data_IF_743070313531
#
_entry.id   IF_743070313531
#
_cell.length_a   1.000
_cell.length_b   1.000
_cell.length_c   1.000
_cell.angle_alpha   90.00
_cell.angle_beta   90.00
_cell.angle_gamma   90.00
#
_symmetry.space_group_name_H-M   'P 1'
#
loop_
_entity.id
_entity.type
_entity.pdbx_description
1 polymer ?
#
# COMPACT_ATOMS: atom_id res chain seq x y z
N UNK A 1 -3.43 -26.96 14.88
CA UNK A 1 -3.13 -28.47 14.05
C UNK A 1 -3.80 -29.32 14.26
N UNK A 2 -4.16 -29.83 12.89
CA UNK A 2 -5.43 -31.28 12.96
C UNK A 2 -4.64 -32.48 13.16
N UNK A 3 -3.37 -32.56 13.82
CA UNK A 3 -2.93 -33.65 14.62
C UNK A 3 -3.08 -34.04 15.23
N UNK A 4 -3.38 -35.96 15.23
CA UNK A 4 -4.02 -36.53 16.20
C UNK A 4 -5.47 -36.78 15.73
N UNK A 5 -6.28 -35.69 14.91
CA UNK A 5 -7.50 -36.28 14.07
C UNK A 5 -7.57 -37.60 13.52
N UNK A 6 -6.74 -38.15 12.53
CA UNK A 6 -6.64 -39.12 11.78
C UNK A 6 -7.50 -39.07 11.09
N UNK A 7 -8.22 -40.36 10.39
CA UNK A 7 -9.20 -40.18 9.07
C UNK A 7 -10.23 -39.27 9.37
N UNK A 8 -11.15 -39.33 10.43
CA UNK A 8 -12.28 -38.15 10.45
C UNK A 8 -12.41 -37.12 10.99
N UNK A 9 -11.13 -37.19 12.37
CA UNK A 9 -11.41 -36.31 13.41
C UNK A 9 -11.44 -36.92 14.52
N UNK A 10 -11.91 -38.41 14.60
CA UNK A 10 -12.20 -39.18 16.03
C UNK A 10 -11.01 -39.91 16.63
N UNK A 11 -10.00 -39.72 16.16
CA UNK A 11 -8.84 -40.26 16.75
C UNK A 11 -8.55 -41.57 17.02
N UNK A 12 -9.02 -42.29 16.01
CA UNK A 12 -9.03 -43.93 15.72
C UNK A 12 -7.90 -44.06 15.20
N UNK A 13 -7.34 -45.07 16.18
CA UNK A 13 -6.20 -45.55 16.09
C UNK A 13 -5.14 -44.53 16.15
N UNK A 14 -5.29 -43.56 17.06
CA UNK A 14 -3.83 -42.66 17.72
C UNK A 14 -4.21 -42.97 19.21
N UNK A 15 -2.98 -42.99 19.67
CA UNK A 15 -2.91 -42.55 21.32
C UNK A 15 -3.65 -41.37 21.67
N UNK A 16 -4.63 -41.67 22.83
CA UNK A 16 -5.24 -40.30 23.68
C UNK A 16 -4.51 -38.93 23.67
N UNK A 17 -3.01 -39.25 23.78
CA UNK A 17 -2.39 -37.87 23.99
C UNK A 17 -1.45 -37.67 22.87
N UNK A 18 -1.53 -38.71 21.36
CA UNK A 18 -0.94 -38.42 20.61
C UNK A 18 -0.79 -36.46 20.22
N UNK A 19 -1.78 -36.26 19.80
CA UNK A 19 -2.01 -34.99 19.23
C UNK A 19 -1.29 -33.36 20.03
N UNK A 20 -1.80 -34.02 21.47
CA UNK A 20 -1.08 -32.91 22.47
C UNK A 20 1.01 -32.93 22.65
N UNK A 21 1.03 -33.91 22.27
CA UNK A 21 2.40 -34.66 22.59
C UNK A 21 3.42 -34.40 21.10
N UNK A 22 2.73 -34.28 19.90
CA UNK A 22 3.50 -34.11 18.86
C UNK A 22 3.59 -32.29 18.44
N UNK A 23 2.18 -31.63 19.21
CA UNK A 23 2.22 -30.20 19.45
C UNK A 23 3.47 -29.74 19.96
N UNK A 24 3.36 -30.56 21.70
CA UNK A 24 4.71 -29.98 22.63
C UNK A 24 5.66 -29.99 21.44
N UNK A 25 5.88 -31.30 21.06
CA UNK A 25 7.61 -31.58 20.48
C UNK A 25 7.72 -30.65 19.64
N UNK A 26 6.61 -30.06 18.30
CA UNK A 26 6.48 -29.37 17.46
C UNK A 26 6.83 -27.71 18.10
N UNK A 27 6.47 -27.59 19.28
CA UNK A 27 6.40 -26.17 20.24
C UNK A 27 8.40 -26.03 20.23
N UNK A 28 8.65 -27.43 21.00
CA UNK A 28 9.97 -27.15 21.63
C UNK A 28 11.03 -27.36 20.27
N UNK A 29 10.88 -27.84 19.58
CA UNK A 29 11.90 -27.66 18.06
C UNK A 29 11.41 -26.20 17.24
N UNK A 30 10.58 -25.46 17.45
CA UNK A 30 9.87 -24.63 16.25
C UNK A 30 10.00 -23.16 16.92
N UNK A 31 10.05 -23.25 18.34
CA UNK A 31 10.28 -21.57 19.25
C UNK A 31 8.11 -21.37 19.15
N UNK A 32 7.75 -22.08 18.35
CA UNK A 32 6.52 -21.06 18.01
C UNK A 32 5.08 -22.02 18.95
N UNK A 33 4.13 -21.20 19.56
CA UNK A 33 3.14 -21.55 20.34
C UNK A 33 1.88 -23.05 19.84
N UNK A 34 2.85 -23.75 19.35
CA UNK A 34 1.82 -24.88 18.46
C UNK A 34 0.78 -25.08 19.39
N UNK A 35 -0.21 -25.75 18.78
CA UNK A 35 -1.15 -26.31 20.21
C UNK A 35 -2.06 -27.59 19.27
N UNK A 36 -2.57 -28.31 19.79
CA UNK A 36 -3.58 -29.38 18.68
C UNK A 36 -4.81 -28.66 18.64
N UNK A 37 -5.69 -28.95 17.71
CA UNK A 37 -6.86 -28.44 17.69
C UNK A 37 -8.13 -28.69 18.47
N UNK A 38 -8.84 -28.14 19.49
CA UNK A 38 -9.69 -28.63 20.16
C UNK A 38 -10.82 -29.02 19.65
N UNK A 39 -11.55 -29.08 18.17
CA UNK A 39 -12.08 -29.37 17.39
C UNK A 39 -11.33 -30.12 16.15
N UNK A 40 -11.38 -31.24 15.73
CA UNK A 40 -10.15 -31.99 15.07
C UNK A 40 -11.38 -32.17 13.67
N UNK A 41 -12.58 -32.42 13.68
CA UNK A 41 -13.86 -32.24 12.82
C UNK A 41 -13.34 -30.98 11.71
N UNK A 42 -13.76 -29.65 12.38
CA UNK A 42 -13.22 -28.56 12.26
C UNK A 42 -11.70 -28.32 11.35
N UNK A 43 -10.87 -28.98 11.98
CA UNK A 43 -9.21 -28.67 11.76
C UNK A 43 -9.10 -29.66 10.15
N UNK A 44 -10.17 -30.53 10.34
CA UNK A 44 -10.08 -31.32 8.94
C UNK A 44 -10.88 -31.12 7.65
N UNK A 45 -12.01 -30.34 8.01
CA UNK A 45 -13.13 -30.16 6.80
C UNK A 45 -12.92 -28.37 6.66
N UNK A 46 -12.80 -26.90 7.61
CA UNK A 46 -12.49 -26.36 7.42
C UNK A 46 -10.70 -25.69 7.35
N UNK A 47 -10.97 -24.69 6.23
CA UNK A 47 -9.16 -24.12 6.39
C UNK A 47 -9.67 -22.54 6.70
N UNK A 48 -10.40 -21.83 7.47
CA UNK A 48 -11.09 -20.88 7.36
C UNK A 48 -9.85 -19.86 8.10
N UNK A 49 -9.11 -20.46 8.93
CA UNK A 49 -7.66 -19.78 9.51
C UNK A 49 -6.95 -19.28 8.16
N UNK A 50 -6.88 -20.20 7.46
CA UNK A 50 -5.95 -19.56 6.27
C UNK A 50 -6.83 -18.86 4.91
N UNK A 51 -7.87 -18.68 5.16
CA UNK A 51 -8.81 -17.76 4.52
C UNK A 51 -8.42 -16.66 5.13
N UNK A 52 -8.57 -16.59 6.26
CA UNK A 52 -8.40 -15.11 7.10
C UNK A 52 -6.92 -14.93 6.89
N UNK A 53 -6.20 -15.36 6.87
CA UNK A 53 -4.60 -15.14 7.23
C UNK A 53 -4.73 -14.61 5.67
N UNK A 54 -4.73 -15.29 4.49
CA UNK A 54 -4.47 -14.38 2.84
C UNK A 54 -6.01 -13.24 2.82
N UNK A 55 -6.42 -13.45 3.82
CA UNK A 55 -7.37 -11.79 3.36
C UNK A 55 -6.37 -10.81 3.77
N UNK A 56 -5.80 -11.42 4.91
CA UNK A 56 -5.18 -10.22 5.28
C UNK A 56 -3.90 -9.54 4.86
N UNK A 57 -3.01 -11.00 3.45
CA UNK A 57 -2.33 -10.59 2.54
C UNK A 57 -2.71 -10.09 1.56
N UNK A 58 -4.32 -10.17 1.09
CA UNK A 58 -4.78 -9.30 0.20
C UNK A 58 -4.49 -7.94 0.60
N UNK A 59 -5.58 -7.41 2.12
CA UNK A 59 -5.14 -6.39 2.30
C UNK A 59 -3.82 -5.29 1.95
N UNK A 60 -2.46 -5.94 2.51
CA UNK A 60 -1.18 -5.71 2.46
C UNK A 60 -0.92 -5.88 0.94
N UNK A 61 -1.56 -6.39 -0.21
CA UNK A 61 -1.21 -6.14 -1.39
C UNK A 61 -1.62 -5.10 -1.70
N UNK A 62 -3.14 -4.79 -1.32
CA UNK A 62 -3.54 -3.23 -1.98
C UNK A 62 -2.80 -2.27 -1.37
N UNK A 63 -2.41 -2.00 0.28
CA UNK A 63 -1.94 -1.08 0.40
C UNK A 63 -0.40 -0.67 -0.26
N UNK A 64 0.73 -1.97 -0.37
CA UNK A 64 1.34 -1.96 -1.34
C UNK A 64 0.88 -1.43 -2.82
N UNK A 65 -0.11 -1.81 -3.11
CA UNK A 65 -0.66 -1.47 -5.17
C UNK A 65 -0.41 0.10 -4.75
N UNK A 66 -0.73 0.55 -3.75
CA UNK A 66 -1.18 2.42 -3.77
C UNK A 66 -0.12 2.55 -3.33
N UNK A 67 0.92 2.23 -2.68
CA UNK A 67 2.27 2.85 -2.70
C UNK A 67 3.09 2.95 -3.47
N UNK A 68 3.28 1.83 -4.21
CA UNK A 68 4.20 1.61 -5.62
C UNK A 68 3.35 2.82 -6.25
N UNK A 69 1.65 2.79 -6.61
CA UNK A 69 1.28 3.70 -7.51
C UNK A 69 1.71 4.97 -7.29
N UNK A 70 1.25 5.32 -5.95
CA UNK A 70 2.09 6.95 -5.99
C UNK A 70 3.78 7.15 -6.07
N UNK A 71 3.96 6.47 -5.73
CA UNK A 71 5.74 6.61 -6.44
C UNK A 71 5.90 6.77 -7.47
N UNK A 72 5.98 5.98 -8.34
CA UNK A 72 6.05 5.65 -10.13
C UNK A 72 5.07 7.24 -10.71
N UNK A 73 3.75 7.58 -9.85
CA UNK A 73 3.17 8.60 -10.36
C UNK A 73 4.47 10.23 -10.11
N UNK A 74 4.48 10.13 -9.08
CA UNK A 74 5.27 11.40 -8.54
C UNK A 74 6.97 11.29 -9.34
N UNK A 75 7.27 10.59 -9.26
CA UNK A 75 8.21 9.62 -10.28
C UNK A 75 8.69 9.76 -11.97
N UNK A 76 7.04 10.52 -12.30
CA UNK A 76 6.87 10.54 -13.87
C UNK A 76 8.31 11.75 -14.04
N UNK A 77 8.20 11.28 -15.26
CA UNK A 77 9.01 12.83 -15.95
C UNK A 77 10.20 12.26 -17.11
N UNK A 78 11.00 13.17 -17.20
CA UNK A 78 12.20 14.14 -16.01
C UNK A 78 10.95 15.32 -17.04
N UNK A 79 9.86 15.96 -17.88
CA UNK A 79 10.11 16.77 -18.26
C UNK A 79 8.19 17.01 -18.85
N UNK A 80 7.56 15.59 -18.92
CA UNK A 80 6.11 15.50 -19.36
C UNK A 80 5.52 14.98 -18.26
N UNK A 81 5.89 14.75 -16.90
CA UNK A 81 4.89 14.50 -15.45
C UNK A 81 4.97 15.47 -14.64
N UNK A 82 4.67 14.59 -13.16
CA UNK A 82 4.77 15.12 -12.09
C UNK A 82 6.40 15.84 -11.43
N UNK A 83 7.26 14.95 -11.45
CA UNK A 83 8.55 14.84 -11.11
C UNK A 83 8.82 15.06 -10.09
N UNK A 84 8.36 15.14 -9.07
CA UNK A 84 8.41 15.48 -7.74
C UNK A 84 9.52 14.75 -6.54
N UNK A 85 9.44 13.91 -6.88
CA UNK A 85 10.67 12.85 -6.93
C UNK A 85 11.70 12.38 -7.47
N UNK A 86 12.67 11.48 -7.36
CA UNK A 86 13.21 11.06 -8.15
C UNK A 86 13.52 9.66 -7.48
N UNK A 87 13.55 8.79 -8.26
CA UNK A 87 14.10 7.19 -7.95
C UNK A 87 15.30 6.65 -8.28
N UNK A 88 15.63 5.22 -8.04
CA UNK A 88 17.27 4.61 -8.10
C UNK A 88 17.35 4.28 -9.34
N UNK A 89 18.46 4.78 -10.64
CA UNK A 89 18.31 4.01 -11.75
C UNK A 89 19.06 3.34 -11.61
N UNK A 90 18.44 1.67 -11.75
CA UNK A 90 18.90 -0.06 -11.28
C UNK A 90 19.40 -0.23 -12.43
N UNK A 91 18.61 -0.02 -13.99
CA UNK A 91 18.87 -1.09 -15.19
C UNK A 91 18.78 0.48 -15.95
N UNK A 92 19.95 0.27 -16.98
CA UNK A 92 19.93 0.54 -18.11
C UNK A 92 18.35 1.41 -18.58
N UNK A 93 17.38 2.13 -18.73
CA UNK A 93 15.77 2.50 -18.81
C UNK A 93 16.05 2.00 -19.84
N UNK A 94 16.71 2.93 -20.87
CA UNK A 94 16.57 3.00 -22.61
C UNK A 94 17.84 3.41 -23.18
N UNK A 95 18.35 2.60 -24.32
CA UNK A 95 20.01 2.98 -24.21
C UNK A 95 19.48 4.13 -25.22
N UNK A 96 18.89 4.82 -25.70
CA UNK A 96 18.59 6.29 -26.39
C UNK A 96 18.12 7.39 -25.93
N UNK A 97 17.77 7.23 -24.54
CA UNK A 97 17.27 8.51 -23.87
C UNK A 97 17.60 8.49 -22.61
N UNK A 98 18.83 9.46 -22.40
CA UNK A 98 19.61 9.63 -21.51
C UNK A 98 18.61 10.41 -20.42
N UNK A 99 18.73 10.06 -19.12
CA UNK A 99 18.07 10.95 -17.94
C UNK A 99 16.58 10.28 -17.75
N UNK A 100 15.64 9.50 -18.65
CA UNK A 100 14.96 8.52 -18.30
C UNK A 100 14.98 7.63 -17.37
N UNK A 101 14.41 7.41 -16.59
CA UNK A 101 14.45 6.17 -15.26
C UNK A 101 12.84 5.85 -15.33
N UNK A 102 12.67 4.39 -15.89
CA UNK A 102 11.55 3.37 -15.76
C UNK A 102 11.29 3.24 -13.95
N UNK A 103 10.36 3.10 -13.41
CA UNK A 103 9.50 2.70 -12.09
C UNK A 103 9.64 1.29 -12.30
N UNK A 104 10.72 0.67 -12.24
CA UNK A 104 11.08 -1.13 -12.66
C UNK A 104 10.09 -1.66 -11.33
N UNK A 105 10.81 -1.49 -10.18
CA UNK A 105 10.29 -2.00 -9.11
C UNK A 105 9.00 -1.22 -8.31
N UNK A 106 8.06 -0.54 -8.75
CA UNK A 106 7.47 0.01 -9.02
C UNK A 106 5.88 -0.81 -9.64
N UNK A 107 6.49 -1.05 -10.81
CA UNK A 107 6.16 -1.84 -12.09
C UNK A 107 5.63 -3.36 -11.27
N UNK A 108 6.93 -3.97 -11.05
CA UNK A 108 6.98 -5.09 -10.11
C UNK A 108 6.10 -5.18 -9.09
N UNK A 109 6.21 -4.75 -7.94
CA UNK A 109 5.67 -4.69 -7.03
C UNK A 109 3.65 -4.38 -7.19
N UNK A 110 3.80 -3.79 -8.19
CA UNK A 110 1.82 -4.31 -8.52
C UNK A 110 1.73 -4.98 -9.08
N UNK A 111 2.38 -5.74 -9.98
CA UNK A 111 2.16 -7.33 -11.07
C UNK A 111 2.02 -8.22 -9.47
N UNK A 112 2.99 -7.82 -8.59
CA UNK A 112 3.23 -8.76 -7.06
C UNK A 112 1.61 -8.83 -6.81
N UNK A 113 1.22 -7.40 -6.21
CA UNK A 113 -0.13 -7.01 -5.67
C UNK A 113 -1.54 -7.54 -6.31
N UNK A 114 -1.09 -7.48 -7.73
CA UNK A 114 -2.64 -8.42 -8.38
C UNK A 114 -2.41 -9.69 -8.80
N UNK A 115 -1.00 -10.67 -8.45
CA UNK A 115 -1.31 -12.07 -8.29
C UNK A 115 -1.51 -12.31 -7.15
N UNK A 116 -1.10 -11.87 -5.75
CA UNK A 116 -1.97 -11.88 -4.57
C UNK A 116 -3.41 -11.83 -4.45
N UNK A 117 -4.08 -10.70 -5.31
CA UNK A 117 -5.45 -10.58 -5.17
C UNK A 117 -6.04 -11.75 -6.15
N UNK A 118 -5.61 -12.27 -7.07
CA UNK A 118 -5.95 -13.45 -7.46
C UNK A 118 -6.09 -14.58 -6.92
N UNK A 119 -5.09 -15.03 -6.10
CA UNK A 119 -4.67 -15.81 -5.50
C UNK A 119 -5.44 -15.83 -3.97
N UNK A 120 -5.92 -14.62 -3.76
CA UNK A 120 -6.86 -15.08 -2.67
C UNK A 120 -8.37 -15.93 -2.94
N UNK A 121 -8.73 -15.20 -3.99
CA UNK A 121 -9.92 -15.82 -4.87
C UNK A 121 -9.67 -17.01 -5.18
N UNK A 122 -8.68 -17.68 -5.23
CA UNK A 122 -8.28 -19.39 -5.12
C UNK A 122 -8.59 -19.42 -4.20
N UNK A 123 -7.65 -19.03 -2.72
CA UNK A 123 -7.74 -19.59 -1.70
C UNK A 123 -9.44 -19.85 -1.36
N UNK A 124 -10.16 -18.39 -1.25
CA UNK A 124 -11.34 -18.32 -1.02
C UNK A 124 -12.34 -19.48 -1.57
N UNK A 125 -12.46 -19.75 -2.28
CA UNK A 125 -12.98 -20.47 -3.65
C UNK A 125 -12.81 -22.27 -3.09
N UNK A 126 -11.79 -21.88 -3.34
CA UNK A 126 -11.23 -23.73 -2.32
C UNK A 126 -11.82 -23.85 -0.73
N UNK A 127 -11.42 -23.07 -0.23
CA UNK A 127 -11.90 -23.38 1.13
C UNK A 127 -12.64 -23.83 1.40
N UNK A 128 -14.16 -22.98 0.44
CA UNK A 128 -15.44 -23.35 0.40
C UNK A 128 -16.17 -24.42 0.12
N UNK A 129 -15.23 -24.99 -0.79
CA UNK A 129 -15.37 -26.35 -1.07
C UNK A 129 -15.32 -27.61 -0.36
N UNK A 130 -15.51 -27.49 0.80
CA UNK A 130 -15.27 -28.82 1.60
C UNK A 130 -16.54 -29.66 1.85
N UNK A 131 -16.37 -30.76 1.98
CA UNK A 131 -17.54 -31.83 1.73
C UNK A 131 -17.42 -32.89 2.96
N UNK A 132 -18.64 -32.82 3.84
CA UNK A 132 -18.31 -33.66 5.23
C UNK A 132 -17.04 -33.57 5.64
N UNK A 133 -16.61 -34.76 5.79
CA UNK A 133 -15.07 -34.91 7.05
C UNK A 133 -13.61 -34.11 6.55
N UNK A 134 -14.16 -33.64 4.74
CA UNK A 134 -12.57 -33.47 4.80
C UNK A 134 -12.49 -32.68 3.52
N UNK A 135 -11.82 -31.40 3.71
CA UNK A 135 -11.88 -30.39 2.40
C UNK A 135 -10.34 -30.84 1.42
N UNK A 136 -10.47 -31.47 0.57
CA UNK A 136 -9.78 -31.73 -0.81
C UNK A 136 -8.80 -31.16 -1.15
N UNK A 137 -9.39 -29.45 -1.05
CA UNK A 137 -8.68 -28.62 -1.84
C UNK A 137 -7.13 -28.27 -1.07
N UNK A 138 -6.82 -28.88 -0.26
CA UNK A 138 -5.70 -28.67 0.60
C UNK A 138 -4.49 -28.17 -0.07
N UNK A 139 -3.60 -28.86 -1.29
CA UNK A 139 -2.82 -28.83 -1.91
C UNK A 139 -3.17 -26.88 -2.30
N UNK A 140 -3.97 -26.77 -3.33
CA UNK A 140 -4.09 -25.50 -3.68
C UNK A 140 -4.62 -24.45 -2.97
N UNK A 141 -5.01 -24.33 -1.85
CA UNK A 141 -4.88 -23.24 -0.48
C UNK A 141 -3.91 -22.95 -0.15
N UNK A 142 -3.05 -24.13 0.10
CA UNK A 142 -1.37 -23.87 0.84
C UNK A 142 -0.60 -23.30 -0.68
N UNK A 143 -0.53 -23.87 -1.18
CA UNK A 143 0.20 -23.38 -2.79
C UNK A 143 0.33 -21.96 -3.21
N UNK A 144 -1.09 -21.52 -3.30
CA UNK A 144 -1.36 -19.96 -3.33
C UNK A 144 -1.17 -19.25 -2.04
N UNK A 145 -1.52 -19.84 -0.54
CA UNK A 145 -0.86 -19.12 0.05
C UNK A 145 0.41 -18.84 0.14
N UNK A 146 1.26 -19.80 -0.25
CA UNK A 146 3.19 -19.91 0.11
C UNK A 146 3.12 -18.98 -1.23
N UNK A 147 2.90 -19.28 -1.82
CA UNK A 147 3.15 -18.22 -3.39
C UNK A 147 3.15 -16.55 -2.59
N UNK A 148 1.71 -16.45 -2.05
CA UNK A 148 1.49 -14.60 -1.57
C UNK A 148 2.34 -14.23 -0.54
N UNK A 149 2.61 -15.25 0.08
CA UNK A 149 3.74 -15.12 1.09
C UNK A 149 5.10 -14.48 0.86
N UNK A 150 5.64 -15.48 -0.42
CA UNK A 150 6.50 -15.49 -0.87
C UNK A 150 7.28 -14.51 -1.76
N UNK A 151 6.15 -13.61 -2.76
CA UNK A 151 6.33 -12.89 -4.14
C UNK A 151 5.93 -11.44 -3.03
N UNK A 152 5.23 -11.65 -2.06
CA UNK A 152 4.96 -9.98 -0.75
C UNK A 152 6.25 -9.69 -0.09
N UNK A 153 7.14 -10.88 0.64
CA UNK A 153 8.31 -10.71 1.66
C UNK A 153 9.38 -10.64 0.27
N UNK A 154 9.22 -11.10 -0.97
CA UNK A 154 10.75 -10.79 -1.41
C UNK A 154 10.45 -9.37 -2.04
N UNK A 155 9.18 -9.21 -2.52
CA UNK A 155 8.75 -7.95 -3.55
C UNK A 155 8.77 -6.80 -2.29
N UNK A 156 8.86 -6.84 -1.38
CA UNK A 156 9.07 -5.92 -0.28
C UNK A 156 10.43 -5.30 -0.23
N UNK A 157 11.50 -6.40 0.02
CA UNK A 157 12.48 -6.57 -0.05
C UNK A 157 12.94 -5.72 -0.94
N UNK A 158 13.07 -6.45 -2.46
CA UNK A 158 13.54 -5.56 -3.49
C UNK A 158 13.12 -4.18 -3.40
N UNK A 159 11.91 -4.09 -3.46
CA UNK A 159 11.51 -2.37 -3.26
C UNK A 159 11.74 -1.21 -2.45
N UNK A 160 12.44 -2.45 -1.39
CA UNK A 160 13.07 -1.29 -0.28
C UNK A 160 14.40 -0.94 -0.86
N UNK A 161 14.92 -1.78 -0.81
CA UNK A 161 16.85 -2.07 -1.23
C UNK A 161 16.78 -1.35 -2.63
N UNK A 162 16.40 -1.47 -3.81
CA UNK A 162 16.32 -0.93 -5.32
C UNK A 162 15.33 0.64 -5.55
N UNK A 163 14.69 0.55 -4.44
CA UNK A 163 13.43 2.08 -4.69
C UNK A 163 13.21 2.81 -3.66
N UNK A 164 12.89 2.19 -2.38
CA UNK A 164 12.21 3.13 -1.31
C UNK A 164 13.30 4.28 -0.78
N UNK A 165 14.87 3.26 -0.48
CA UNK A 165 15.97 3.68 0.14
C UNK A 165 16.69 5.02 -0.54
N UNK A 166 16.61 4.79 -1.90
CA UNK A 166 17.12 5.84 -2.52
C UNK A 166 16.03 6.80 -3.23
N UNK A 167 14.72 7.43 -2.42
CA UNK A 167 13.90 8.35 -3.02
C UNK A 167 14.60 9.60 -2.84
N UNK A 168 14.73 10.43 -3.58
CA UNK A 168 14.97 11.84 -3.24
C UNK A 168 14.19 12.71 -3.84
N UNK A 169 13.53 13.98 -3.03
CA UNK A 169 13.03 15.00 -2.98
C UNK A 169 13.46 15.92 -4.61
N UNK A 170 12.73 16.18 -5.62
CA UNK A 170 13.09 16.83 -6.59
C UNK A 170 12.65 18.68 -5.97
N UNK A 171 13.45 19.24 -5.24
CA UNK A 171 12.97 20.56 -4.53
C UNK A 171 12.15 22.04 -5.17
N UNK A 172 13.15 21.83 -6.82
CA UNK A 172 12.59 22.69 -7.48
C UNK A 172 11.19 22.57 -8.04
N UNK A 173 10.68 21.65 -8.66
CA UNK A 173 9.67 21.19 -8.82
C UNK A 173 8.34 21.03 -7.78
N UNK A 174 8.45 20.96 -6.81
CA UNK A 174 8.01 21.00 -5.19
C UNK A 174 7.26 22.06 -5.17
N UNK A 175 8.44 23.19 -5.03
CA UNK A 175 8.27 24.61 -4.37
C UNK A 175 7.64 25.24 -6.03
N UNK A 176 8.22 25.09 -7.25
CA UNK A 176 7.05 25.30 -8.26
C UNK A 176 5.83 24.97 -8.29
N UNK A 177 5.61 23.92 -8.17
CA UNK A 177 4.16 23.70 -7.97
C UNK A 177 3.29 24.04 -6.68
N UNK A 178 4.14 24.56 -4.95
CA UNK A 178 2.91 24.83 -4.54
C UNK A 178 3.26 26.13 -4.88
N UNK A 179 3.82 27.11 -5.42
CA UNK A 179 3.66 28.66 -5.33
C UNK A 179 3.06 28.52 -6.82
N UNK A 180 2.63 27.58 -7.75
CA UNK A 180 1.49 27.86 -8.47
C UNK A 180 0.47 26.99 -7.89
N UNK A 181 -0.03 26.65 -7.20
CA UNK A 181 -0.60 26.63 -6.73
C UNK A 181 -2.07 27.34 -6.37
N UNK A 182 -3.40 27.11 -6.68
CA UNK A 182 -4.37 28.17 -6.41
C UNK A 182 -5.17 27.39 -4.64
N UNK A 183 -4.67 26.78 -4.66
CA UNK A 183 -5.15 25.86 -3.24
C UNK A 183 -4.79 26.47 -1.84
N UNK A 184 -3.64 27.71 -1.76
CA UNK A 184 -2.86 28.41 -1.02
C UNK A 184 -4.12 29.51 -0.07
N UNK A 185 -5.08 29.69 -1.41
CA UNK A 185 -6.35 30.56 -0.72
C UNK A 185 -6.87 30.29 0.14
N UNK A 186 -7.02 29.30 0.53
CA UNK A 186 -8.00 29.47 1.54
C UNK A 186 -7.22 29.44 3.13
N UNK A 187 -6.04 29.66 3.16
CA UNK A 187 -5.47 30.70 4.24
C UNK A 187 -6.07 32.53 4.42
N UNK A 188 -6.59 32.38 3.39
CA UNK A 188 -7.18 33.86 3.07
C UNK A 188 -8.93 34.15 3.65
N UNK A 189 -9.32 33.02 4.16
CA UNK A 189 -10.75 32.83 4.57
C UNK A 189 -11.02 33.70 5.68
N UNK A 190 -10.11 33.36 6.77
CA UNK A 190 -10.36 33.82 7.77
C UNK A 190 -10.15 36.12 8.06
N UNK A 191 -9.41 36.43 7.05
CA UNK A 191 -8.65 37.46 6.53
C UNK A 191 -10.04 38.16 5.65
N UNK A 192 -10.51 37.77 4.82
CA UNK A 192 -11.13 38.37 3.73
C UNK A 192 -12.16 37.66 3.84
N UNK A 193 -12.63 36.62 3.50
CA UNK A 193 -13.84 36.11 4.00
C UNK A 193 -13.90 35.25 2.49
N UNK A 194 -15.17 33.56 2.97
CA UNK A 194 -14.66 32.84 1.44
C UNK A 194 -15.22 33.79 0.35
N UNK A 195 -16.04 34.48 0.40
CA UNK A 195 -16.41 35.09 -1.13
C UNK A 195 -15.36 35.44 -1.97
N UNK A 196 -14.85 36.56 -1.03
CA UNK A 196 -13.01 37.28 -1.48
C UNK A 196 -12.37 36.12 -2.15
N UNK A 197 -11.90 35.24 -1.34
CA UNK A 197 -10.65 34.67 -1.62
C UNK A 197 -11.56 33.48 -2.74
N UNK A 198 -12.70 33.00 -3.16
CA UNK A 198 -12.74 32.38 -4.23
C UNK A 198 -12.81 32.69 -5.46
N UNK A 199 -13.02 34.00 -5.22
CA UNK A 199 -13.04 34.82 -6.56
C UNK A 199 -11.97 34.74 -6.94
N UNK A 200 -10.96 35.74 -5.74
CA UNK A 200 -9.49 35.59 -6.62
C UNK A 200 -9.28 34.17 -7.12
N UNK A 201 -9.20 32.83 -6.27
CA UNK A 201 -9.00 31.94 -7.10
C UNK A 201 -9.60 31.87 -8.86
N UNK A 202 -10.79 31.58 -8.62
CA UNK A 202 -11.49 31.58 -10.13
C UNK A 202 -10.92 33.01 -10.74
N UNK A 203 -10.31 33.95 -10.77
CA UNK A 203 -9.95 34.57 -11.46
C UNK A 203 -8.03 34.52 -11.95
N UNK A 204 -7.64 33.91 -10.64
CA UNK A 204 -6.24 33.76 -10.96
C UNK A 204 -6.31 32.05 -12.41
N UNK A 205 -7.44 31.39 -11.99
CA UNK A 205 -7.39 30.58 -12.93
C UNK A 205 -8.38 30.75 -14.01
N UNK A 206 -9.07 31.51 -14.20
CA UNK A 206 -9.39 31.91 -15.85
C UNK A 206 -8.03 32.70 -16.55
N UNK A 207 -7.61 33.97 -15.56
CA UNK A 207 -6.51 34.28 -16.25
C UNK A 207 -5.10 33.59 -16.40
N UNK A 208 -4.60 32.23 -15.93
CA UNK A 208 -3.95 31.71 -15.48
C UNK A 208 -2.62 32.33 -15.02
N UNK A 209 -2.84 33.18 -14.07
CA UNK A 209 -2.01 33.89 -13.52
C UNK A 209 -1.69 33.49 -11.83
N UNK A 210 -0.48 33.67 -11.25
CA UNK A 210 -0.95 33.05 -9.89
C UNK A 210 -1.86 33.77 -8.76
N UNK A 211 -1.81 33.06 -7.49
CA UNK A 211 -2.91 33.52 -6.44
C UNK A 211 -2.09 35.56 -6.18
N UNK A 212 -0.85 35.03 -5.67
CA UNK A 212 -0.37 36.25 -5.22
C UNK A 212 -1.09 37.61 -5.90
N UNK A 213 -0.93 37.43 -7.68
CA UNK A 213 -1.10 38.07 -8.60
C UNK A 213 -2.58 38.65 -8.87
N UNK A 214 -3.10 37.81 -8.79
CA UNK A 214 -4.99 37.84 -8.62
C UNK A 214 -5.28 38.17 -7.08
N UNK A 215 -4.60 38.30 -6.22
CA UNK A 215 -5.17 38.87 -5.11
C UNK A 215 -4.56 40.72 -4.76
N UNK A 216 -3.66 40.64 -5.42
CA UNK A 216 -3.13 42.15 -5.69
C UNK A 216 -4.11 42.86 -6.76
N UNK A 217 -4.59 42.28 -8.07
CA UNK A 217 -4.78 42.73 -8.81
C UNK A 217 -6.50 43.13 -8.05
N UNK A 218 -6.83 42.34 -7.49
CA UNK A 218 -8.58 42.42 -6.91
C UNK A 218 -8.82 43.65 -6.19
N UNK A 219 -7.46 43.95 -5.44
CA UNK A 219 -7.55 45.34 -4.57
C UNK A 219 -7.98 44.93 -3.44
N UNK A 220 -8.35 43.45 -2.91
CA UNK A 220 -8.86 43.00 -1.24
C UNK A 220 -8.24 42.85 -0.35
N UNK A 221 -6.42 42.55 -0.49
CA UNK A 221 -5.32 42.86 0.16
C UNK A 221 -4.07 43.25 -0.83
N UNK A 222 -2.97 43.89 0.24
CA UNK A 222 -1.82 44.13 0.03
C UNK A 222 -0.59 43.03 -0.30
N UNK A 223 0.29 43.43 -1.31
CA UNK A 223 1.42 42.34 -1.21
C UNK A 223 1.85 41.73 0.25
N UNK A 224 2.13 42.66 1.06
CA UNK A 224 2.61 42.39 2.47
C UNK A 224 1.84 41.29 3.13
N UNK A 225 0.26 41.76 3.14
CA UNK A 225 -0.24 40.90 3.84
C UNK A 225 -0.80 39.77 3.19
N UNK A 226 -0.48 39.61 1.94
CA UNK A 226 0.01 38.13 1.01
C UNK A 226 0.97 37.44 1.73
N UNK A 227 1.55 37.94 1.75
CA UNK A 227 3.04 37.19 2.43
C UNK A 227 2.76 36.87 3.74
N UNK A 228 2.35 37.82 4.54
CA UNK A 228 1.91 37.29 5.72
C UNK A 228 1.07 36.29 6.14
N UNK A 229 0.28 36.47 5.43
CA UNK A 229 -1.08 35.29 5.39
C UNK A 229 -1.04 34.18 4.62
N UNK A 230 -0.02 33.83 3.89
CA UNK A 230 0.10 32.83 3.25
C UNK A 230 1.34 32.34 3.36
N UNK A 231 1.35 31.15 4.38
CA UNK A 231 2.45 30.47 4.52
C UNK A 231 2.91 29.15 4.42
N UNK A 232 3.07 28.68 3.75
CA UNK A 232 2.60 27.48 3.62
C UNK A 232 3.13 26.39 4.44
N UNK A 233 4.07 26.64 5.60
CA UNK A 233 4.83 25.92 6.51
C UNK A 233 4.19 26.48 7.56
N UNK A 234 2.92 27.24 7.72
CA UNK A 234 1.89 27.42 8.64
C UNK A 234 0.50 26.37 8.17
N UNK A 235 0.39 25.81 7.32
CA UNK A 235 -0.70 25.28 6.62
C UNK A 235 -0.70 23.67 6.90
N UNK A 236 0.03 23.21 7.34
CA UNK A 236 0.70 21.39 7.45
C UNK A 236 0.10 21.07 9.12
N UNK A 237 -0.92 21.76 9.91
CA UNK A 237 -1.23 21.36 11.12
C UNK A 237 -2.12 22.66 11.99
N UNK A 238 -3.41 22.01 12.46
CA UNK A 238 -4.33 22.50 13.51
C UNK A 238 -3.49 24.03 13.90
N UNK A 239 -4.00 24.96 14.31
CA UNK A 239 -4.21 26.21 15.11
C UNK A 239 -5.14 26.21 15.97
N UNK A 240 -4.51 27.26 16.45
CA UNK A 240 -5.61 27.57 17.87
C UNK A 240 -6.16 28.82 17.99
#
# INVERSE_FOLDING_TARGET
LAIGGTAVGTGINAHPKFGDMVAANIKENTGYPFVSSENKFHALTAHDEVVQLHGSLKALAADLMKIANDIRWLASGPRAGLAEISIPENEPGSSIMPGKVNPTQCEMLTMVSVQVMGNDTVVGIAASQGNFELNVFKPVILDNTLQSIYLLADGMRTFDENCAQGIEPIEENIDQYLNRSLMLVTALNPHIGYEKAAKIAKNAHKQGITLKQSAIDSGYLTEEQFDEWIKPENMVEPKE
#
